data_IF_372354787896
#
_entry.id   IF_372354787896
#
_cell.length_a   1.000
_cell.length_b   1.000
_cell.length_c   1.000
_cell.angle_alpha   90.00
_cell.angle_beta   90.00
_cell.angle_gamma   90.00
#
_symmetry.space_group_name_H-M   'P 1'
#
loop_
_entity.id
_entity.type
_entity.pdbx_description
1 polymer ?
#
# COMPACT_ATOMS: atom_id res chain seq x y z
N UNK A 1 -22.27 29.40 -40.38
CA UNK A 1 -21.01 28.75 -39.99
C UNK A 1 -21.53 27.91 -39.05
N UNK A 2 -22.02 26.60 -38.71
CA UNK A 2 -22.57 26.04 -37.16
C UNK A 2 -21.59 24.88 -37.11
N UNK A 3 -20.94 25.25 -35.56
CA UNK A 3 -19.89 24.78 -35.13
C UNK A 3 -20.40 23.14 -34.61
N UNK A 4 -19.86 21.88 -35.34
CA UNK A 4 -19.72 21.16 -35.05
C UNK A 4 -19.00 20.36 -33.99
N UNK A 5 -19.87 20.20 -32.84
CA UNK A 5 -19.48 19.71 -31.32
C UNK A 5 -18.85 18.48 -31.55
N UNK A 6 -17.60 18.04 -31.81
CA UNK A 6 -16.74 17.03 -32.05
C UNK A 6 -17.28 15.84 -30.09
N UNK A 7 -18.12 15.05 -30.82
CA UNK A 7 -18.23 13.96 -29.40
C UNK A 7 -17.02 12.96 -29.53
N UNK A 8 -16.74 13.52 -28.50
CA UNK A 8 -15.48 12.47 -27.88
C UNK A 8 -15.89 10.97 -27.41
N UNK A 9 -15.98 10.17 -28.35
CA UNK A 9 -16.19 9.05 -28.29
C UNK A 9 -15.45 8.25 -26.98
N UNK A 10 -15.43 8.30 -25.71
CA UNK A 10 -14.71 7.94 -24.63
C UNK A 10 -15.21 6.66 -24.38
N UNK A 11 -14.19 5.59 -24.63
CA UNK A 11 -14.30 4.10 -24.26
C UNK A 11 -13.69 3.88 -22.91
N UNK A 12 -14.63 3.47 -22.11
CA UNK A 12 -14.27 3.02 -21.32
C UNK A 12 -14.33 1.81 -20.60
N UNK A 13 -12.98 1.19 -20.49
CA UNK A 13 -12.58 0.00 -19.80
C UNK A 13 -12.57 -0.39 -18.58
N UNK A 14 -13.53 -0.86 -17.76
CA UNK A 14 -13.54 -0.23 -15.90
C UNK A 14 -12.97 -1.65 -15.50
N UNK A 15 -12.38 -2.76 -16.88
CA UNK A 15 -11.72 -4.00 -15.92
C UNK A 15 -12.38 -4.78 -14.89
N UNK A 16 -12.09 -5.50 -14.15
CA UNK A 16 -12.80 -6.02 -13.13
C UNK A 16 -12.18 -5.51 -11.84
N UNK A 17 -13.50 -5.44 -11.10
CA UNK A 17 -13.67 -4.85 -10.16
C UNK A 17 -12.60 -5.76 -8.42
N UNK A 18 -11.58 -5.65 -8.67
CA UNK A 18 -10.82 -6.33 -7.54
C UNK A 18 -10.38 -5.35 -5.78
N UNK A 19 -10.31 -6.55 -4.89
CA UNK A 19 -9.82 -6.00 -3.38
C UNK A 19 -8.49 -6.35 -3.62
N UNK A 20 -8.04 -4.89 -2.66
CA UNK A 20 -6.55 -5.01 -2.74
C UNK A 20 -6.43 -5.84 -1.12
N UNK A 21 -5.37 -6.85 -0.61
CA UNK A 21 -5.05 -6.74 0.73
C UNK A 21 -3.76 -5.62 0.87
N UNK A 22 -2.76 -5.57 -0.06
CA UNK A 22 -2.24 -4.92 0.05
C UNK A 22 -1.54 -3.58 -0.95
N UNK A 23 -1.31 -2.30 -0.20
CA UNK A 23 -1.05 -1.51 -1.02
C UNK A 23 0.26 -0.66 -0.72
N UNK A 24 1.46 -0.70 -1.92
CA UNK A 24 2.78 -0.21 -1.97
C UNK A 24 2.78 1.12 -2.41
N UNK A 25 3.04 2.12 -1.99
CA UNK A 25 3.46 3.68 -2.72
C UNK A 25 4.79 3.24 -3.07
N UNK A 26 5.52 3.45 -4.37
CA UNK A 26 7.05 3.86 -4.94
C UNK A 26 7.11 5.27 -5.19
N UNK A 27 8.19 5.89 -5.79
CA UNK A 27 8.27 7.27 -6.26
C UNK A 27 9.38 6.86 -6.90
N UNK A 28 9.42 7.78 -8.32
CA UNK A 28 10.99 8.50 -8.60
C UNK A 28 10.59 9.84 -9.26
N UNK A 29 11.82 10.36 -9.84
CA UNK A 29 11.34 12.50 -9.66
C UNK A 29 9.77 12.56 -11.07
N UNK A 30 9.98 11.84 -11.64
CA UNK A 30 8.78 11.86 -12.76
C UNK A 30 7.06 11.17 -12.17
N UNK A 31 7.59 10.28 -11.46
CA UNK A 31 6.23 9.49 -11.68
C UNK A 31 5.68 8.46 -10.17
N UNK A 32 4.51 8.91 -9.60
CA UNK A 32 4.66 7.84 -8.63
C UNK A 32 3.86 6.53 -9.17
N UNK A 33 4.29 5.31 -8.51
CA UNK A 33 3.37 4.13 -8.41
C UNK A 33 2.66 3.72 -7.49
N UNK A 34 1.35 3.38 -7.67
CA UNK A 34 0.51 2.86 -6.49
C UNK A 34 0.61 1.08 -7.01
N UNK A 35 1.06 0.50 -6.44
CA UNK A 35 0.64 -1.14 -6.78
C UNK A 35 0.32 -1.91 -5.69
N UNK A 36 -1.19 -2.16 -6.49
CA UNK A 36 -2.27 -2.42 -5.13
C UNK A 36 -2.08 -4.64 -5.23
N UNK A 37 -2.34 -5.48 -4.67
CA UNK A 37 -2.09 -6.51 -4.28
C UNK A 37 -3.13 -7.26 -3.86
N UNK A 38 -3.51 -8.19 -4.12
CA UNK A 38 -4.56 -9.23 -3.85
C UNK A 38 -4.00 -10.62 -3.92
N UNK A 39 -3.94 -11.14 -2.66
CA UNK A 39 -3.07 -12.80 -2.57
C UNK A 39 -3.93 -13.43 -1.88
N UNK A 40 -4.71 -14.55 -2.19
CA UNK A 40 -5.53 -14.80 -2.27
C UNK A 40 -5.00 -16.50 -2.02
N UNK A 41 -4.74 -17.22 -0.96
CA UNK A 41 -4.76 -18.77 -0.89
C UNK A 41 -5.72 -19.18 -1.25
N UNK A 42 -5.32 -20.44 -2.46
CA UNK A 42 -6.42 -21.07 -3.23
C UNK A 42 -6.16 -22.24 -2.78
N UNK A 43 -6.88 -23.20 -2.01
CA UNK A 43 -6.53 -25.03 -2.22
C UNK A 43 -7.35 -25.40 -3.46
N UNK A 44 -6.63 -25.99 -4.30
CA UNK A 44 -7.45 -26.58 -5.14
C UNK A 44 -8.34 -28.09 -5.02
N UNK A 45 -9.07 -28.61 -5.27
CA UNK A 45 -9.65 -29.82 -4.33
C UNK A 45 -9.00 -31.30 -5.36
N UNK A 46 -7.93 -30.86 -6.42
CA UNK A 46 -7.51 -31.71 -7.13
C UNK A 46 -5.56 -31.79 -6.99
N UNK A 47 -5.34 -30.74 -6.43
CA UNK A 47 -3.77 -30.64 -6.41
C UNK A 47 -4.17 -30.29 -4.63
N UNK A 48 -2.74 -31.00 -3.96
CA UNK A 48 -3.09 -30.87 -2.80
C UNK A 48 -1.77 -29.94 -1.73
N UNK A 49 -1.47 -29.34 -3.13
CA UNK A 49 -0.48 -28.41 -2.53
C UNK A 49 -1.30 -26.88 -2.46
N UNK A 50 -1.45 -25.88 -1.48
CA UNK A 50 -2.00 -25.09 -1.85
C UNK A 50 -1.39 -24.08 -2.37
N UNK A 51 -1.96 -23.11 -3.24
CA UNK A 51 -1.71 -22.03 -4.63
C UNK A 51 -1.92 -20.65 -3.77
N UNK A 52 -0.80 -19.64 -3.96
CA UNK A 52 -0.68 -18.52 -3.56
C UNK A 52 -1.23 -17.95 -5.09
N UNK A 53 -2.97 -17.26 -5.42
CA UNK A 53 -2.88 -16.58 -6.05
C UNK A 53 -2.77 -15.47 -6.11
N UNK A 54 -1.70 -14.24 -7.26
CA UNK A 54 -1.25 -13.00 -6.72
C UNK A 54 -1.93 -12.17 -8.01
N UNK A 55 -3.20 -11.06 -7.68
CA UNK A 55 -3.69 -10.21 -8.31
C UNK A 55 -2.72 -8.73 -8.39
N UNK A 56 -2.45 -8.38 -9.53
CA UNK A 56 -1.92 -6.76 -9.06
C UNK A 56 -1.73 -5.92 -9.92
N UNK A 57 -2.48 -5.00 -9.48
CA UNK A 57 -3.25 -3.95 -10.31
C UNK A 57 -2.34 -2.55 -9.58
N UNK A 58 -1.54 -2.22 -10.84
CA UNK A 58 -0.63 -0.90 -11.08
C UNK A 58 -1.33 0.89 -11.09
N UNK A 59 -1.40 1.62 -10.39
CA UNK A 59 -2.12 2.89 -10.73
C UNK A 59 -0.69 4.20 -11.03
N UNK A 60 -0.36 4.17 -12.15
CA UNK A 60 0.69 4.95 -12.01
C UNK A 60 0.22 6.60 -12.35
N UNK A 61 0.76 7.35 -11.64
CA UNK A 61 0.41 8.80 -11.60
C UNK A 61 1.55 9.73 -11.62
N UNK A 62 1.84 11.28 -12.18
CA UNK A 62 2.38 12.28 -11.76
C UNK A 62 3.00 12.82 -10.61
N UNK A 63 3.46 12.91 -9.94
CA UNK A 63 3.57 14.25 -8.49
C UNK A 63 2.75 15.03 -8.29
N UNK A 64 1.91 16.00 -9.32
CA UNK A 64 1.32 16.52 -9.10
C UNK A 64 -0.04 15.93 -8.98
N UNK A 65 -0.33 14.87 -9.69
CA UNK A 65 -1.90 14.02 -9.52
C UNK A 65 -1.62 13.41 -8.60
N UNK A 66 -0.80 13.17 -7.69
CA UNK A 66 -0.37 12.75 -6.57
C UNK A 66 -0.83 12.94 -5.19
N UNK A 67 -0.23 14.13 -5.28
CA UNK A 67 -0.47 14.97 -4.18
C UNK A 67 -2.02 15.55 -4.21
N UNK A 68 -3.15 15.67 -5.35
CA UNK A 68 -4.23 15.94 -5.65
C UNK A 68 -5.27 14.48 -5.20
N UNK A 69 -4.46 13.41 -5.52
CA UNK A 69 -5.22 12.26 -5.04
C UNK A 69 -5.47 12.38 -3.36
N UNK A 70 -4.09 12.92 -2.83
CA UNK A 70 -3.72 12.77 -1.48
C UNK A 70 -5.20 13.78 -0.82
N UNK A 71 -4.99 14.88 -1.23
CA UNK A 71 -6.18 15.93 -0.95
C UNK A 71 -7.40 15.38 -0.83
N UNK A 72 -7.84 14.43 -1.85
CA UNK A 72 -9.35 13.95 -2.24
C UNK A 72 -9.35 12.70 -1.15
N UNK A 73 -8.40 12.28 -1.18
CA UNK A 73 -8.95 11.28 0.18
C UNK A 73 -8.96 11.33 1.49
N UNK A 74 -7.94 12.48 2.02
CA UNK A 74 -7.71 13.36 2.84
C UNK A 74 -9.33 13.54 3.49
N UNK A 75 -10.19 14.76 2.36
CA UNK A 75 -11.45 15.07 2.98
C UNK A 75 -12.12 13.55 2.87
N UNK A 76 -12.41 13.02 2.17
CA UNK A 76 -13.14 11.71 2.29
C UNK A 76 -12.91 10.86 3.48
N UNK A 77 -11.39 10.65 4.21
CA UNK A 77 -11.00 10.64 5.55
C UNK A 77 -12.01 11.35 6.46
N UNK A 78 -11.67 12.93 6.54
CA UNK A 78 -12.39 13.57 7.41
C UNK A 78 -14.12 13.53 7.70
N UNK A 79 -14.65 13.43 6.49
CA UNK A 79 -16.20 13.40 6.52
C UNK A 79 -16.51 12.16 6.89
N UNK A 80 -15.90 11.31 6.95
CA UNK A 80 -16.00 9.72 7.54
C UNK A 80 -15.98 9.54 9.28
N UNK A 81 -14.43 10.21 9.14
CA UNK A 81 -14.55 10.75 10.24
C UNK A 81 -15.56 11.14 11.66
N UNK A 82 -16.18 12.80 10.70
CA UNK A 82 -17.08 13.51 11.22
C UNK A 82 -18.33 12.72 11.36
N UNK A 83 -19.07 11.60 10.66
CA UNK A 83 -19.83 10.86 10.71
C UNK A 83 -20.02 9.58 11.76
N UNK A 84 -19.05 8.85 11.90
CA UNK A 84 -18.69 7.51 12.33
C UNK A 84 -17.99 7.94 13.25
N UNK A 85 -16.96 8.51 13.76
CA UNK A 85 -16.11 8.76 15.03
C UNK A 85 -14.58 8.55 14.42
N UNK A 86 -13.77 8.51 15.30
CA UNK A 86 -12.21 8.97 14.60
C UNK A 86 -11.71 7.47 14.53
N UNK A 87 -10.76 7.32 13.47
CA UNK A 87 -10.60 6.10 13.27
C UNK A 87 -9.01 6.24 14.00
N UNK A 88 -9.39 4.93 15.36
CA UNK A 88 -8.35 4.27 16.60
C UNK A 88 -7.81 3.51 15.93
N UNK A 89 -6.59 2.70 16.14
CA UNK A 89 -5.77 1.76 15.76
C UNK A 89 -6.29 1.10 16.82
N UNK A 90 -6.17 0.08 16.41
CA UNK A 90 -6.34 -0.96 17.26
C UNK A 90 -5.68 -1.22 18.20
N UNK A 91 -5.84 -2.02 19.48
CA UNK A 91 -5.31 -1.86 20.75
C UNK A 91 -3.67 -3.18 20.39
N UNK A 92 -4.44 -4.10 19.80
CA UNK A 92 -3.45 -5.32 18.82
C UNK A 92 -2.62 -4.98 18.28
N UNK A 93 -2.64 -4.40 17.24
CA UNK A 93 -1.48 -3.73 16.55
C UNK A 93 -0.70 -2.61 17.14
N UNK A 94 -0.85 -1.74 18.39
CA UNK A 94 -0.53 -0.58 19.39
C UNK A 94 0.53 -1.24 20.20
N UNK A 95 0.00 -2.42 20.75
CA UNK A 95 0.75 -3.45 21.54
C UNK A 95 1.94 -3.89 20.84
N UNK A 96 1.41 -4.64 19.48
CA UNK A 96 2.87 -5.34 18.59
C UNK A 96 3.80 -4.10 18.05
N UNK A 97 3.34 -2.98 17.67
CA UNK A 97 4.49 -2.15 17.51
C UNK A 97 5.05 -1.41 18.56
N UNK A 98 4.57 -1.75 19.62
CA UNK A 98 6.02 -1.08 20.82
C UNK A 98 6.24 -2.34 21.11
N UNK A 99 6.13 -3.44 20.96
CA UNK A 99 6.50 -4.65 21.35
C UNK A 99 7.92 -4.50 20.06
N UNK A 100 7.71 -4.67 18.98
CA UNK A 100 9.01 -4.27 17.60
C UNK A 100 9.79 -3.16 18.06
N UNK A 101 9.00 -2.49 18.53
CA UNK A 101 10.23 -1.06 18.76
C UNK A 101 11.49 -1.20 19.89
N UNK A 102 10.57 -2.08 20.92
CA UNK A 102 11.43 -2.92 21.97
C UNK A 102 12.45 -3.53 21.50
N UNK A 103 12.28 -4.62 20.40
CA UNK A 103 13.21 -5.15 20.16
C UNK A 103 14.23 -4.98 19.11
N UNK A 104 14.12 -3.80 18.54
CA UNK A 104 14.78 -3.40 18.01
C UNK A 104 15.78 -2.28 18.79
N UNK A 105 15.44 -1.83 19.41
CA UNK A 105 16.46 -1.14 20.41
C UNK A 105 17.11 -2.07 21.24
N UNK A 106 16.80 -3.38 21.48
CA UNK A 106 17.87 -4.00 21.86
C UNK A 106 18.64 -4.74 20.75
N UNK A 107 18.33 -4.65 19.64
CA UNK A 107 19.56 -5.10 18.90
C UNK A 107 20.20 -3.87 18.64
N UNK A 108 19.99 -3.10 18.37
CA UNK A 108 21.17 -2.00 18.37
C UNK A 108 22.05 -1.84 19.71
N UNK A 109 21.47 -2.50 20.75
CA UNK A 109 22.18 -2.30 21.78
C UNK A 109 23.04 -3.42 22.24
N UNK A 110 22.76 -4.67 21.44
CA UNK A 110 23.50 -6.01 21.15
C UNK A 110 24.80 -5.61 20.03
N UNK A 111 24.40 -4.87 19.21
CA UNK A 111 25.08 -4.42 18.09
C UNK A 111 26.50 -4.12 18.56
N UNK A 112 25.96 -2.68 19.15
CA UNK A 112 27.25 -1.75 19.67
C UNK A 112 28.11 -2.32 20.95
N UNK A 113 27.64 -3.52 20.97
CA UNK A 113 28.49 -4.31 22.32
C UNK A 113 29.37 -5.44 21.72
N UNK A 114 29.17 -6.15 20.64
CA UNK A 114 30.21 -7.16 19.91
C UNK A 114 31.22 -6.74 19.46
N UNK A 115 32.31 -6.00 20.06
CA UNK A 115 33.33 -6.15 18.89
C UNK A 115 34.24 -7.41 18.68
N UNK A 116 34.09 -7.13 17.52
CA UNK A 116 34.94 -8.52 16.68
C UNK A 116 36.23 -8.85 17.17
N UNK A 117 36.06 -9.85 17.52
CA UNK A 117 37.77 -10.09 17.68
C UNK A 117 38.69 -9.67 16.93
N UNK A 118 39.94 -9.58 16.96
CA UNK A 118 40.69 -8.46 16.12
C UNK A 118 41.72 -9.77 15.93
N UNK A 119 41.43 -10.78 14.61
CA UNK A 119 42.53 -11.57 14.34
C UNK A 119 43.70 -11.35 13.81
N UNK A 120 43.61 -10.36 13.20
CA UNK A 120 45.00 -9.66 12.59
C UNK A 120 45.80 -9.07 13.62
N UNK A 121 46.51 -9.16 14.51
CA UNK A 121 47.66 -8.49 15.10
C UNK A 121 49.19 -8.07 13.86
#
# INVERSE_FOLDING_TARGET
MSEEKNKINIKINDGLEFFAHEMSANFNPTQFTLDFRCITPRTDPRSQNPSLTLKHNVVMVDPWHAKEIHRVLDNVIKKYEEKFGKIKKPKAVEKHHKEMKKQKKQREKTEEKTEAPNYLG
#
